data_IF_050893049900
#
_entry.id   IF_050893049900
#
_cell.length_a   1.000
_cell.length_b   1.000
_cell.length_c   1.000
_cell.angle_alpha   90.00
_cell.angle_beta   90.00
_cell.angle_gamma   90.00
#
_symmetry.space_group_name_H-M   'P 1'
#
loop_
_entity.id
_entity.type
_entity.pdbx_description
1 polymer ?
#
# COMPACT_ATOMS: atom_id res chain seq x y z
N UNK A 1 -13.83 24.65 -8.42
CA UNK A 1 -12.61 23.53 -8.54
C UNK A 1 -13.58 22.16 -9.64
N UNK A 2 -13.61 22.17 -10.72
CA UNK A 2 -13.49 21.13 -11.86
C UNK A 2 -12.62 20.43 -12.32
N UNK A 3 -11.19 20.96 -12.35
CA UNK A 3 -10.52 20.70 -13.21
C UNK A 3 -9.63 19.59 -12.43
N UNK A 4 -10.12 19.75 -10.68
CA UNK A 4 -9.00 18.27 -9.81
C UNK A 4 -9.76 17.04 -10.01
N UNK A 5 -10.88 17.14 -10.29
CA UNK A 5 -12.01 16.07 -10.33
C UNK A 5 -11.63 14.92 -11.88
N UNK A 6 -11.79 16.22 -12.26
CA UNK A 6 -11.62 15.42 -13.99
C UNK A 6 -10.40 14.92 -14.14
N UNK A 7 -9.07 15.53 -13.73
CA UNK A 7 -8.00 14.89 -13.83
C UNK A 7 -7.65 13.26 -13.25
N UNK A 8 -8.84 12.96 -11.91
CA UNK A 8 -8.46 11.65 -11.32
C UNK A 8 -9.46 10.60 -11.77
N UNK A 9 -10.45 10.72 -12.26
CA UNK A 9 -11.42 10.30 -12.95
C UNK A 9 -10.68 9.43 -13.95
N UNK A 10 -10.28 9.30 -14.46
CA UNK A 10 -8.86 8.43 -15.50
C UNK A 10 -8.48 7.27 -14.56
N UNK A 11 -7.80 7.52 -13.47
CA UNK A 11 -7.74 6.47 -12.33
C UNK A 11 -9.08 5.29 -11.51
N UNK A 12 -9.97 6.04 -11.92
CA UNK A 12 -11.21 5.59 -11.46
C UNK A 12 -11.26 6.01 -9.81
N UNK A 13 -10.64 7.35 -9.62
CA UNK A 13 -11.15 7.53 -8.00
C UNK A 13 -11.12 9.43 -8.62
N UNK A 14 -12.21 9.72 -7.40
CA UNK A 14 -12.70 10.90 -7.16
C UNK A 14 -12.07 11.86 -6.05
N UNK A 15 -11.24 11.74 -5.03
CA UNK A 15 -10.14 12.48 -4.80
C UNK A 15 -9.17 11.74 -4.30
N UNK A 16 -8.17 12.80 -3.39
CA UNK A 16 -6.82 12.56 -3.23
C UNK A 16 -6.72 11.89 -2.01
N UNK A 17 -5.90 10.55 -1.97
CA UNK A 17 -5.74 9.74 -1.04
C UNK A 17 -4.84 10.23 0.06
N UNK A 18 -5.29 10.63 1.51
CA UNK A 18 -4.56 11.02 2.58
C UNK A 18 -4.22 9.78 3.40
N UNK A 19 -4.15 8.49 3.36
CA UNK A 19 -3.48 7.77 4.09
C UNK A 19 -3.45 6.11 3.01
N UNK A 20 -1.87 6.18 2.93
CA UNK A 20 -1.51 4.43 2.32
C UNK A 20 -1.01 3.62 3.25
N UNK A 21 -1.72 2.32 2.69
CA UNK A 21 -0.89 1.37 3.51
C UNK A 21 -0.55 0.52 2.49
N UNK A 22 1.06 -0.10 2.31
CA UNK A 22 1.87 -1.02 1.23
C UNK A 22 1.97 -2.09 1.62
N UNK A 23 2.47 -3.43 1.42
CA UNK A 23 3.05 -4.56 1.17
C UNK A 23 3.54 -5.18 -0.03
N UNK A 24 4.65 -4.33 -0.05
CA UNK A 24 5.00 -4.62 -1.59
C UNK A 24 5.73 -6.12 -2.07
N UNK A 25 5.65 -6.91 -2.75
CA UNK A 25 5.82 -8.21 -2.82
C UNK A 25 7.79 -8.11 -3.44
N UNK A 26 8.54 -7.51 -2.23
CA UNK A 26 9.95 -7.54 -2.14
C UNK A 26 10.42 -8.63 -2.58
N UNK A 27 11.77 -8.14 -3.85
CA UNK A 27 12.49 -9.37 -4.42
C UNK A 27 13.76 -9.62 -3.19
N UNK A 28 13.40 -8.37 -2.67
CA UNK A 28 15.08 -8.27 -1.63
C UNK A 28 15.20 -9.72 -0.97
N UNK A 29 16.41 -10.26 -1.10
CA UNK A 29 16.65 -11.51 -0.20
C UNK A 29 15.85 -12.40 -0.14
N UNK A 30 15.13 -12.29 -1.38
CA UNK A 30 14.03 -14.01 -1.42
C UNK A 30 14.61 -14.94 -2.39
N UNK A 31 15.84 -14.68 -2.74
CA UNK A 31 16.14 -15.73 -3.71
C UNK A 31 17.03 -16.96 -2.79
N UNK A 32 16.54 -18.17 -2.90
CA UNK A 32 17.04 -19.43 -2.74
C UNK A 32 16.21 -20.16 -2.54
N UNK A 33 16.63 -21.75 -1.95
CA UNK A 33 15.76 -22.90 -1.91
C UNK A 33 14.93 -22.88 -0.72
N UNK A 34 14.22 -21.75 0.07
CA UNK A 34 13.46 -21.08 1.23
C UNK A 34 12.59 -19.70 0.66
N UNK A 35 13.10 -18.95 -0.15
CA UNK A 35 12.57 -17.76 -0.88
C UNK A 35 10.89 -18.07 -0.90
N UNK A 36 10.37 -16.30 -1.08
CA UNK A 36 9.08 -16.68 -0.91
C UNK A 36 8.89 -16.59 -2.94
N UNK A 37 9.87 -17.01 -3.99
CA UNK A 37 9.62 -16.79 -5.59
C UNK A 37 8.97 -17.49 -5.53
N UNK A 38 8.89 -19.06 -4.82
CA UNK A 38 7.81 -19.37 -5.31
C UNK A 38 6.10 -19.38 -5.04
N UNK A 39 6.04 -18.68 -4.35
CA UNK A 39 4.20 -18.53 -3.84
C UNK A 39 3.54 -17.20 -4.81
N UNK A 40 4.82 -16.26 -5.26
CA UNK A 40 3.56 -14.71 -5.83
C UNK A 40 4.83 -14.50 -6.84
N UNK A 41 4.25 -13.13 -7.82
CA UNK A 41 5.13 -12.37 -8.40
C UNK A 41 6.28 -11.77 -7.94
N UNK A 42 7.49 -11.89 -7.87
CA UNK A 42 8.11 -10.56 -6.90
C UNK A 42 8.24 -9.44 -7.58
N UNK A 43 8.12 -8.22 -7.11
CA UNK A 43 8.59 -7.20 -7.79
C UNK A 43 9.88 -6.51 -7.21
N UNK A 44 11.17 -5.88 -8.42
CA UNK A 44 11.90 -5.56 -7.94
C UNK A 44 11.96 -4.15 -7.59
N UNK A 45 13.07 -3.46 -6.65
CA UNK A 45 12.90 -2.31 -5.67
C UNK A 45 12.54 -1.27 -7.18
N UNK A 46 13.22 -1.08 -8.14
CA UNK A 46 13.12 0.09 -8.95
C UNK A 46 12.17 -0.10 -9.82
N UNK A 47 11.46 -1.53 -9.86
CA UNK A 47 9.90 -1.68 -10.16
C UNK A 47 9.06 -0.87 -8.98
N UNK A 48 9.25 -1.06 -8.18
CA UNK A 48 7.85 -1.00 -6.60
C UNK A 48 8.42 0.80 -6.49
N UNK A 49 10.04 1.57 -6.88
CA UNK A 49 9.97 2.88 -6.87
C UNK A 49 9.41 3.68 -7.78
N UNK A 50 8.96 3.15 -9.22
CA UNK A 50 8.42 3.54 -10.11
C UNK A 50 7.33 3.62 -10.18
N UNK A 51 6.73 3.21 -9.38
CA UNK A 51 5.21 3.18 -8.78
C UNK A 51 4.86 5.30 -8.33
N UNK A 52 6.27 5.51 -7.82
CA UNK A 52 6.43 6.44 -7.10
C UNK A 52 5.50 8.02 -7.85
N UNK A 53 5.96 8.79 -9.14
CA UNK A 53 4.90 8.99 -9.71
C UNK A 53 3.24 9.24 -9.43
N UNK A 54 2.78 8.15 -9.91
CA UNK A 54 1.57 7.77 -9.81
C UNK A 54 1.36 8.05 -8.45
N UNK A 55 2.01 7.42 -7.44
CA UNK A 55 1.44 7.52 -5.96
C UNK A 55 1.53 9.39 -5.75
N UNK A 56 2.72 9.83 -6.20
CA UNK A 56 2.75 11.58 -5.75
C UNK A 56 1.65 11.95 -6.60
N UNK A 57 0.83 11.64 -7.48
CA UNK A 57 -0.48 12.15 -8.48
C UNK A 57 -1.57 12.05 -7.44
N UNK A 58 -2.03 10.82 -7.32
CA UNK A 58 -3.02 10.48 -6.28
C UNK A 58 -3.00 11.05 -5.12
N UNK A 59 -1.89 11.04 -4.10
CA UNK A 59 -1.73 11.66 -2.79
C UNK A 59 -2.36 12.58 -2.46
N UNK A 60 -2.79 13.53 -1.14
CA UNK A 60 -3.01 14.72 -0.90
C UNK A 60 -1.95 15.26 -0.77
N UNK A 61 -1.92 16.81 -0.16
CA UNK A 61 -0.78 17.57 -0.26
C UNK A 61 -0.04 17.00 1.11
N UNK A 62 -1.18 16.22 1.98
CA UNK A 62 -0.80 16.10 3.52
C UNK A 62 -1.23 14.49 3.69
N UNK A 63 -0.31 13.58 3.24
CA UNK A 63 -0.75 12.46 2.96
C UNK A 63 0.36 11.52 4.32
N UNK A 64 0.02 10.48 4.88
CA UNK A 64 1.06 9.25 5.88
C UNK A 64 0.94 8.16 4.80
N UNK A 65 2.04 7.22 4.56
CA UNK A 65 2.27 6.21 4.00
C UNK A 65 3.35 5.27 5.01
N UNK A 66 2.39 4.30 5.46
CA UNK A 66 2.64 2.74 6.55
C UNK A 66 3.31 2.10 4.87
N UNK A 67 4.34 1.67 5.50
CA UNK A 67 5.21 1.01 4.13
C UNK A 67 5.43 -0.84 4.89
N UNK A 68 4.90 -1.51 5.01
CA UNK A 68 5.75 -3.29 5.46
C UNK A 68 7.03 -3.28 4.76
N UNK A 69 7.94 -4.20 4.93
CA UNK A 69 9.37 -4.41 4.64
C UNK A 69 9.59 -5.57 5.38
N UNK A 70 10.44 -5.89 4.75
CA UNK A 70 11.23 -7.09 5.53
C UNK A 70 12.35 -6.72 6.10
N UNK A 71 13.11 -7.24 7.25
CA UNK A 71 14.06 -6.70 8.18
C UNK A 71 15.38 -6.71 6.67
N UNK A 72 15.64 -7.12 5.59
CA UNK A 72 16.43 -7.03 4.49
C UNK A 72 15.74 -6.45 3.57
N UNK A 73 14.85 -6.11 3.52
CA UNK A 73 14.60 -4.93 2.34
C UNK A 73 14.71 -3.60 3.00
N UNK A 74 14.98 -2.93 4.07
CA UNK A 74 14.91 -1.93 5.10
C UNK A 74 15.56 -1.15 4.27
N UNK A 75 16.51 -0.96 4.39
CA UNK A 75 16.99 0.19 3.86
C UNK A 75 16.53 0.51 1.92
N UNK A 76 15.64 0.02 1.15
CA UNK A 76 15.35 0.37 0.19
C UNK A 76 14.00 0.47 0.59
N UNK A 77 13.17 0.01 1.36
CA UNK A 77 12.00 0.19 1.76
C UNK A 77 11.94 1.84 2.17
N UNK A 78 13.24 2.47 2.67
CA UNK A 78 13.27 3.43 2.98
C UNK A 78 13.72 4.40 1.89
N UNK A 79 14.18 4.33 0.64
CA UNK A 79 14.17 4.63 -0.58
C UNK A 79 13.26 4.77 -1.39
N UNK A 80 12.12 3.74 -0.88
CA UNK A 80 10.81 3.56 -2.03
C UNK A 80 10.14 4.80 -1.25
N UNK A 81 10.32 4.82 -0.05
CA UNK A 81 9.58 6.04 0.57
C UNK A 81 9.51 7.60 -0.24
N UNK A 82 11.09 7.93 0.00
CA UNK A 82 11.58 9.23 -0.83
C UNK A 82 11.16 9.16 -2.26
N UNK A 83 11.16 7.81 -3.19
CA UNK A 83 10.79 7.60 -4.63
C UNK A 83 9.36 7.94 -4.52
N UNK A 84 8.07 8.01 -3.48
CA UNK A 84 7.00 7.67 -4.02
C UNK A 84 6.67 9.32 -2.88
N UNK A 85 6.97 10.19 -2.74
CA UNK A 85 6.96 11.50 -2.16
C UNK A 85 7.23 11.58 -0.69
N UNK A 86 7.20 10.51 0.17
CA UNK A 86 7.31 10.55 1.45
C UNK A 86 8.44 10.69 1.96
N UNK A 87 8.41 11.36 3.32
CA UNK A 87 9.99 11.42 4.05
C UNK A 87 9.66 10.95 5.33
N UNK A 88 10.48 9.66 5.48
CA UNK A 88 10.87 8.84 6.53
C UNK A 88 10.27 9.60 7.95
N UNK A 89 9.53 9.42 8.81
CA UNK A 89 9.86 9.93 10.30
C UNK A 89 9.67 8.72 11.34
N UNK A 90 9.45 7.46 10.94
CA UNK A 90 9.66 6.31 12.07
C UNK A 90 9.33 5.69 11.63
N UNK A 91 9.35 4.16 12.39
CA UNK A 91 8.77 2.92 12.36
C UNK A 91 7.87 2.24 13.69
N UNK A 92 7.26 1.57 13.12
CA UNK A 92 6.42 0.10 14.19
C UNK A 92 7.07 -1.64 14.02
N UNK A 93 7.28 -1.83 14.98
CA UNK A 93 8.11 -3.21 14.55
C UNK A 93 6.16 -4.19 15.07
N UNK A 94 6.20 -5.12 14.23
CA UNK A 94 5.14 -6.53 14.84
C UNK A 94 5.82 -7.89 14.84
N UNK A 95 5.95 -7.45 16.12
CA UNK A 95 6.65 -8.68 17.38
C UNK A 95 5.42 -10.05 16.78
N UNK A 96 6.37 -10.75 15.95
CA UNK A 96 5.58 -12.19 15.87
C UNK A 96 5.74 -13.44 16.76
N UNK A 97 6.22 -12.91 17.54
CA UNK A 97 6.32 -13.78 19.27
C UNK A 97 6.83 -15.54 18.94
N UNK A 98 7.70 -15.65 17.77
CA UNK A 98 8.44 -16.57 17.53
C UNK A 98 9.80 -16.55 16.46
N UNK A 99 10.58 -16.95 16.68
CA UNK A 99 12.07 -17.18 16.07
C UNK A 99 12.06 -17.59 14.85
N UNK A 100 12.15 -16.71 13.80
CA UNK A 100 12.35 -17.30 12.51
C UNK A 100 13.53 -17.19 12.28
N UNK A 101 14.20 -17.61 10.86
CA UNK A 101 15.56 -17.22 10.14
C UNK A 101 16.30 -16.13 10.50
N UNK A 102 17.39 -15.89 10.02
CA UNK A 102 18.22 -15.29 9.78
C UNK A 102 19.96 -16.04 10.17
N UNK A 103 20.96 -14.98 9.70
CA UNK A 103 22.62 -16.00 9.51
C UNK A 103 23.05 -15.14 10.82
N UNK A 104 22.69 -14.02 11.36
CA UNK A 104 23.39 -13.11 12.55
C UNK A 104 22.15 -12.86 13.53
N UNK A 105 21.30 -11.89 13.50
CA UNK A 105 19.87 -12.03 14.51
C UNK A 105 18.88 -13.03 13.80
N UNK A 106 18.35 -13.14 14.46
CA UNK A 106 16.92 -14.00 14.25
C UNK A 106 15.90 -13.34 13.69
N UNK A 107 15.00 -13.55 12.92
CA UNK A 107 14.29 -12.31 12.49
C UNK A 107 13.18 -12.71 13.44
N UNK A 108 12.67 -11.77 14.32
CA UNK A 108 11.66 -12.38 14.80
C UNK A 108 10.07 -11.11 15.20
N UNK A 109 10.08 -10.43 14.01
CA UNK A 109 9.15 -9.16 13.67
C UNK A 109 9.69 -8.93 11.99
N UNK A 110 8.36 -8.29 11.77
CA UNK A 110 8.46 -7.28 10.84
C UNK A 110 8.38 -5.74 10.96
N UNK A 111 9.16 -4.68 9.60
CA UNK A 111 9.08 -3.95 10.13
C UNK A 111 7.66 -3.01 9.20
N UNK A 112 7.21 -1.92 9.65
CA UNK A 112 6.17 -1.26 9.34
C UNK A 112 7.08 0.34 9.18
N UNK A 113 7.18 0.93 7.80
CA UNK A 113 7.50 2.30 8.05
C UNK A 113 6.79 3.77 8.02
N UNK A 114 7.36 4.71 8.64
CA UNK A 114 5.84 5.31 8.22
C UNK A 114 6.51 6.55 7.86
N UNK A 115 6.08 7.24 6.75
CA UNK A 115 6.55 8.00 5.65
C UNK A 115 5.28 9.30 5.68
N UNK A 116 6.07 10.52 5.12
CA UNK A 116 5.04 12.03 5.36
C UNK A 116 5.45 12.39 4.58
N UNK A 117 4.05 12.86 3.50
CA UNK A 117 4.51 14.22 3.11
C UNK A 117 3.28 15.36 3.30
N UNK A 118 3.89 16.58 3.26
CA UNK A 118 3.62 17.59 4.18
C UNK A 118 3.70 17.86 5.07
N UNK A 119 2.30 18.08 6.29
CA UNK A 119 1.57 18.21 7.13
C UNK A 119 0.78 17.62 7.79
N UNK A 120 0.97 16.03 7.36
CA UNK A 120 0.11 14.77 7.57
C UNK A 120 -0.12 14.89 9.21
N UNK A 121 -1.48 14.57 9.26
CA UNK A 121 -1.74 14.61 11.35
C UNK A 121 -1.60 13.05 11.81
N UNK A 122 -1.07 13.23 13.30
CA UNK A 122 -0.98 12.36 13.49
C UNK A 122 -1.93 12.10 14.93
N UNK A 123 -3.33 11.62 14.53
CA UNK A 123 -4.21 11.82 16.04
C UNK A 123 -3.92 11.34 17.07
N UNK A 124 -3.44 9.93 17.05
CA UNK A 124 -3.53 8.98 17.94
C UNK A 124 -2.06 8.41 18.48
N UNK A 125 -1.51 9.52 19.65
CA UNK A 125 -0.19 9.73 20.39
C UNK A 125 -0.07 8.33 21.01
N UNK A 126 -1.13 7.64 21.70
CA UNK A 126 -0.67 6.43 22.61
C UNK A 126 -0.40 4.74 21.82
N UNK A 127 -0.35 4.96 20.86
CA UNK A 127 0.30 3.63 19.92
C UNK A 127 1.66 3.38 20.31
N UNK A 128 1.90 2.55 20.98
CA UNK A 128 3.28 2.24 20.86
C UNK A 128 4.11 1.55 19.46
N UNK A 129 4.92 1.37 19.27
CA UNK A 129 5.80 1.20 18.17
C UNK A 129 6.01 -0.32 18.48
N UNK A 130 6.05 -1.00 19.49
CA UNK A 130 6.02 -2.54 19.18
C UNK A 130 4.42 -2.79 18.84
N UNK A 131 4.36 -3.51 17.95
CA UNK A 131 3.05 -3.79 17.67
C UNK A 131 2.55 -5.36 18.27
N UNK A 132 2.07 -6.30 18.96
CA UNK A 132 1.01 -7.26 19.38
C UNK A 132 0.78 -7.82 19.10
N UNK A 133 0.26 -7.87 17.68
CA UNK A 133 -0.27 -8.36 16.83
C UNK A 133 -0.65 -9.96 16.66
N UNK A 134 -1.48 -10.66 16.47
CA UNK A 134 -1.51 -12.46 16.55
C UNK A 134 -1.38 -12.23 14.75
N UNK A 135 -0.47 -13.37 14.51
CA UNK A 135 0.33 -14.18 13.05
C UNK A 135 -0.92 -15.00 12.69
N UNK A 136 -1.33 -14.95 11.26
CA UNK A 136 -2.18 -15.20 11.01
C UNK A 136 -1.63 -16.29 9.84
N UNK A 137 -1.95 -16.55 8.70
CA UNK A 137 -1.54 -17.94 7.54
C UNK A 137 0.00 -17.17 7.29
N UNK A 138 0.84 -17.87 6.48
CA UNK A 138 1.71 -17.15 5.76
C UNK A 138 1.96 -15.77 4.77
N UNK A 139 2.98 -15.21 5.49
CA UNK A 139 3.03 -13.96 4.91
C UNK A 139 1.86 -12.61 5.12
N UNK A 140 0.73 -13.20 5.65
CA UNK A 140 -0.21 -12.39 5.28
C UNK A 140 -0.40 -11.18 7.14
N UNK A 141 -0.65 -10.08 6.89
CA UNK A 141 -0.37 -9.19 7.95
C UNK A 141 -1.54 -9.46 8.63
N UNK A 142 -1.66 -8.96 9.64
CA UNK A 142 -2.70 -8.80 10.80
C UNK A 142 -4.09 -7.92 10.14
N UNK A 143 -5.18 -8.85 10.56
CA UNK A 143 -6.75 -8.41 10.60
C UNK A 143 -6.51 -6.42 11.43
N UNK A 144 -5.94 -6.64 12.26
CA UNK A 144 -6.16 -5.83 13.56
C UNK A 144 -4.86 -4.44 12.75
N UNK A 145 -4.48 -4.30 11.35
CA UNK A 145 -3.82 -3.17 11.20
C UNK A 145 -4.62 -2.10 11.36
N UNK A 146 -5.93 -2.89 10.18
CA UNK A 146 -7.11 -1.61 9.57
C UNK A 146 -7.57 -0.80 11.00
N UNK A 147 -7.99 -1.36 11.91
CA UNK A 147 -9.01 -0.67 12.75
C UNK A 147 -7.30 0.11 14.00
N UNK A 148 -6.58 -0.47 13.51
CA UNK A 148 -5.50 0.56 14.01
C UNK A 148 -4.84 1.61 13.16
N UNK A 149 -4.86 1.62 12.40
CA UNK A 149 -4.73 2.84 11.19
C UNK A 149 -5.55 3.74 11.58
N UNK A 150 -7.06 3.30 11.35
CA UNK A 150 -8.06 4.09 11.83
C UNK A 150 -8.16 4.83 12.81
N UNK A 151 -7.77 4.69 13.97
CA UNK A 151 -7.87 4.79 15.27
C UNK A 151 -6.42 5.94 15.23
N UNK A 152 -5.45 5.56 14.57
CA UNK A 152 -4.27 6.46 14.43
C UNK A 152 -4.67 7.75 13.72
N UNK A 153 -5.22 7.73 12.22
CA UNK A 153 -5.43 8.34 11.39
C UNK A 153 -6.63 8.11 11.03
N UNK A 154 -7.88 8.67 12.02
CA UNK A 154 -9.12 8.44 11.46
C UNK A 154 -9.82 9.36 10.44
N UNK A 155 -9.19 10.27 9.45
CA UNK A 155 -9.60 11.16 8.72
C UNK A 155 -8.99 10.48 6.98
N UNK A 156 -9.54 9.70 6.53
CA UNK A 156 -9.42 9.29 4.94
C UNK A 156 -9.85 10.20 3.67
N UNK A 157 -9.45 9.64 3.00
CA UNK A 157 -9.92 8.26 2.55
C UNK A 157 -8.31 7.25 2.41
N UNK A 158 -8.33 6.25 2.22
CA UNK A 158 -7.45 5.16 2.87
C UNK A 158 -7.52 4.47 1.35
N UNK A 159 -5.86 3.72 0.96
CA UNK A 159 -5.90 2.82 -0.07
C UNK A 159 -4.54 1.76 0.66
N UNK A 160 -4.90 0.69 0.20
CA UNK A 160 -4.24 -0.10 0.15
C UNK A 160 -3.58 -0.86 -1.11
N UNK A 161 -2.61 -0.83 -1.00
CA UNK A 161 -1.54 -1.64 -2.34
C UNK A 161 -1.39 -2.66 -1.58
N UNK A 162 -1.71 -3.35 -3.06
CA UNK A 162 -0.86 -5.00 -2.99
C UNK A 162 -2.15 -6.07 -1.84
N UNK A 163 -3.21 -5.20 -1.64
CA UNK A 163 -3.86 -5.89 -0.42
C UNK A 163 -4.06 -7.42 -1.11
N UNK A 164 -4.29 -8.74 -0.44
CA UNK A 164 -4.62 -9.62 -0.44
C UNK A 164 -6.10 -10.05 -0.08
N UNK A 165 -7.13 -9.08 0.13
CA UNK A 165 -8.54 -9.35 0.52
C UNK A 165 -8.96 -7.95 0.91
N UNK A 166 -9.74 -7.48 0.62
CA UNK A 166 -10.85 -6.64 1.38
C UNK A 166 -10.51 -5.89 2.75
N UNK A 167 -10.39 -4.97 3.11
CA UNK A 167 -10.15 -4.44 5.00
C UNK A 167 -11.63 -5.25 5.28
N UNK A 168 -11.62 -5.55 6.48
CA UNK A 168 -12.96 -5.34 7.18
C UNK A 168 -13.33 -4.51 7.92
N UNK A 169 -13.69 -3.48 7.03
CA UNK A 169 -14.07 -1.72 7.84
C UNK A 169 -15.25 -1.15 6.73
N UNK A 170 -15.33 -0.37 7.11
CA UNK A 170 -16.81 0.34 7.09
C UNK A 170 -16.42 1.79 6.10
N UNK A 171 -15.16 2.23 6.77
CA UNK A 171 -14.26 3.19 6.39
C UNK A 171 -13.91 2.99 4.47
N UNK A 172 -13.39 4.66 4.24
CA UNK A 172 -13.60 4.50 2.33
C UNK A 172 -12.14 3.77 2.57
N UNK A 173 -11.85 2.86 2.12
CA UNK A 173 -10.44 1.82 1.94
C UNK A 173 -10.72 1.81 0.15
N UNK A 174 -10.39 2.40 -0.63
CA UNK A 174 -9.43 2.25 -2.00
C UNK A 174 -8.37 1.14 -2.01
N UNK A 175 -8.75 0.00 -2.82
CA UNK A 175 -7.84 -1.36 -3.30
C UNK A 175 -7.28 -1.12 -4.67
N UNK A 176 -6.12 -1.49 -4.38
CA UNK A 176 -5.39 -2.19 -5.55
C UNK A 176 -4.54 -3.51 -5.43
N UNK A 177 -4.64 -4.08 -6.03
CA UNK A 177 -4.12 -5.38 -5.98
C UNK A 177 -4.35 -6.44 -7.41
N UNK A 178 -3.39 -7.18 -7.20
CA UNK A 178 -3.39 -8.44 -8.42
C UNK A 178 -4.60 -9.91 -7.53
N UNK A 179 -4.31 -9.66 -6.53
CA UNK A 179 -5.09 -10.87 -5.67
C UNK A 179 -7.08 -10.64 -5.79
N UNK A 180 -7.39 -9.05 -5.40
CA UNK A 180 -8.68 -8.80 -5.42
C UNK A 180 -8.79 -8.12 -6.22
N UNK A 181 -9.90 -7.53 -6.41
CA UNK A 181 -10.82 -6.81 -7.54
C UNK A 181 -10.08 -5.53 -6.77
N UNK A 182 -9.15 -4.37 -7.61
CA UNK A 182 -9.02 -3.36 -7.48
C UNK A 182 -9.92 -2.34 -7.46
N UNK A 183 -9.96 -1.04 -7.15
CA UNK A 183 -11.02 -0.15 -7.02
C UNK A 183 -10.50 1.23 -7.84
N UNK A 184 -9.20 1.15 -7.96
CA UNK A 184 -8.70 2.01 -8.60
C UNK A 184 -7.52 1.30 -9.78
N UNK A 185 -7.09 2.21 -10.52
CA UNK A 185 -6.01 1.57 -11.69
C UNK A 185 -4.40 2.54 -11.42
N UNK A 186 -3.68 1.78 -11.61
CA UNK A 186 -2.26 2.73 -11.63
C UNK A 186 -1.62 2.48 -12.95
N UNK A 187 -1.73 3.10 -14.10
CA UNK A 187 -1.25 2.96 -15.21
C UNK A 187 0.38 2.53 -15.70
N UNK A 188 0.63 1.46 -16.40
CA UNK A 188 2.07 0.99 -16.57
C UNK A 188 2.24 -0.11 -15.69
N UNK A 189 1.14 -0.62 -14.06
CA UNK A 189 1.44 -1.28 -13.64
C UNK A 189 0.07 -2.27 -13.63
N UNK A 190 0.11 -2.91 -15.00
CA UNK A 190 -1.51 -3.64 -14.61
C UNK A 190 -1.97 -4.79 -13.71
N UNK A 191 -3.50 -4.56 -13.37
CA UNK A 191 -3.75 -5.97 -12.66
C UNK A 191 -5.13 -6.45 -13.11
N UNK A 192 -5.01 -7.84 -13.23
CA UNK A 192 -6.31 -8.34 -13.57
C UNK A 192 -7.81 -7.90 -13.44
N UNK A 193 -7.92 -7.15 -12.75
CA UNK A 193 -9.40 -6.62 -12.42
C UNK A 193 -9.23 -5.18 -13.38
N UNK A 194 -8.21 -4.38 -13.87
CA UNK A 194 -8.13 -3.56 -15.02
C UNK A 194 -9.46 -3.43 -16.06
N UNK A 195 -9.49 -4.72 -16.30
CA UNK A 195 -10.46 -4.71 -17.67
C UNK A 195 -11.78 -3.94 -16.99
N UNK A 196 -12.18 -3.70 -16.59
CA UNK A 196 -13.12 -3.19 -15.85
C UNK A 196 -13.40 -1.73 -16.31
N UNK A 197 -12.13 -1.12 -16.23
CA UNK A 197 -11.86 0.07 -16.05
C UNK A 197 -12.22 0.97 -16.96
N UNK A 198 -11.21 -0.32 -18.62
CA UNK A 198 -11.66 0.02 -19.85
C UNK A 198 -13.05 -0.06 -20.35
N UNK A 199 -13.63 -0.89 -19.99
CA UNK A 199 -15.09 -1.10 -20.42
C UNK A 199 -15.87 0.29 -20.14
N UNK A 200 -15.61 0.98 -18.80
CA UNK A 200 -16.42 2.33 -18.81
C UNK A 200 -16.03 3.16 -19.90
N UNK A 201 -14.56 3.09 -20.19
CA UNK A 201 -14.39 4.52 -21.03
C UNK A 201 -15.07 3.87 -22.15
N UNK A 202 -15.17 3.22 -22.72
CA UNK A 202 -15.66 2.56 -24.19
C UNK A 202 -16.90 2.77 -24.07
N UNK A 203 -17.84 2.61 -22.97
CA UNK A 203 -19.06 2.41 -22.97
C UNK A 203 -19.12 4.19 -23.08
N UNK A 204 -18.75 4.98 -22.34
CA UNK A 204 -19.06 6.64 -22.22
C UNK A 204 -18.68 7.51 -23.82
N UNK A 205 -17.92 6.66 -24.89
CA UNK A 205 -17.84 6.89 -26.32
C UNK A 205 -19.06 7.07 -27.06
N UNK A 206 -19.56 5.82 -26.26
CA UNK A 206 -20.66 5.44 -27.04
C UNK A 206 -21.68 6.80 -26.85
N UNK A 207 -21.92 8.02 -27.12
CA UNK A 207 -22.66 9.21 -26.70
C UNK A 207 -23.85 8.54 -27.45
N UNK A 208 -25.28 8.88 -27.01
CA UNK A 208 -26.32 8.64 -27.78
C UNK A 208 -26.73 8.90 -28.86
N UNK A 209 -25.90 7.95 -29.68
CA UNK A 209 -26.22 8.75 -31.27
C UNK A 209 -27.57 7.64 -32.19
N UNK A 210 -28.41 8.37 -31.92
CA UNK A 210 -29.70 8.42 -33.43
C UNK A 210 -30.60 6.62 -33.13
N UNK A 211 -31.71 7.29 -32.76
CA UNK A 211 -32.57 6.38 -33.26
C UNK A 211 -33.01 4.91 -33.53
#
# INVERSE_FOLDING_TARGET
MPEQADCLEKYGIDRKIRVWYADPPWMTAQTGKRGAVRHYDLMTVERIKAMGPLIQELSDENATLLLWVTNAALPEGIEVLRAWGFEYKSHAAWDKYYMGLGSYFRSSHETLLHGVRGKAPWDFHGQRSTLLLPRTEHSRKPDEMIPLIERILPEGPYAELFARRRPNSRSDWLIWSNEVDSDFTLPGFPVPSDAKFRAGNAAADRGPGDA
#
